data_IF_758439308495
#
_entry.id   IF_758439308495
#
_cell.length_a   1.000
_cell.length_b   1.000
_cell.length_c   1.000
_cell.angle_alpha   90.00
_cell.angle_beta   90.00
_cell.angle_gamma   90.00
#
_symmetry.space_group_name_H-M   'P 1'
#
loop_
_entity.id
_entity.type
_entity.pdbx_description
1 polymer ?
#
# COMPACT_ATOMS: atom_id res chain seq x y z
N UNK A 1 -12.70 -19.69 -3.41
CA UNK A 1 -11.59 -19.01 -2.83
C UNK A 1 -10.25 -18.42 -4.13
N UNK A 2 -10.46 -17.44 -4.12
CA UNK A 2 -9.90 -16.60 -5.46
C UNK A 2 -7.79 -16.65 -5.08
N UNK A 3 -7.01 -17.02 -5.92
CA UNK A 3 -6.07 -17.50 -5.57
C UNK A 3 -4.96 -15.70 -5.48
N UNK A 4 -4.78 -15.64 -4.08
CA UNK A 4 -4.03 -14.23 -3.72
C UNK A 4 -2.98 -14.44 -3.87
N UNK A 5 -1.64 -13.68 -4.70
CA UNK A 5 -0.15 -14.24 -5.16
C UNK A 5 0.62 -12.48 -4.71
N UNK A 6 -0.50 -11.69 -4.51
CA UNK A 6 0.36 -9.97 -5.19
C UNK A 6 -0.33 -9.12 -3.73
N UNK A 7 0.10 -7.53 -3.68
CA UNK A 7 -0.34 -6.73 -3.22
C UNK A 7 0.04 -5.86 -3.81
N UNK A 8 -1.15 -4.63 -3.97
CA UNK A 8 -0.39 -3.78 -4.75
C UNK A 8 -1.51 -2.62 -3.77
N UNK A 9 0.05 -1.76 -3.41
CA UNK A 9 0.17 -0.51 -2.48
C UNK A 9 -0.46 0.91 -3.58
N UNK A 10 -1.66 1.56 -2.72
CA UNK A 10 -1.49 2.85 -3.96
C UNK A 10 -1.90 3.93 -2.52
N UNK A 11 -2.02 5.19 -3.44
CA UNK A 11 -2.62 6.42 -2.45
C UNK A 11 -4.22 6.89 -3.21
N UNK A 12 -4.77 7.67 -2.51
CA UNK A 12 -6.01 8.32 -3.01
C UNK A 12 -5.78 9.18 -3.59
N UNK A 13 -4.59 9.87 -4.02
CA UNK A 13 -4.43 11.27 -4.81
C UNK A 13 -5.07 12.19 -4.22
N UNK A 14 -5.42 12.66 -2.74
CA UNK A 14 -5.57 13.55 -2.38
C UNK A 14 -4.45 14.50 -1.73
N UNK A 15 -4.66 15.44 -1.26
CA UNK A 15 -3.76 16.56 -0.58
C UNK A 15 -3.25 16.29 0.67
N UNK A 16 -2.06 16.43 1.20
CA UNK A 16 -1.65 16.39 2.52
C UNK A 16 -2.50 16.98 3.75
N UNK A 17 -3.09 16.84 4.86
CA UNK A 17 -3.63 16.98 5.87
C UNK A 17 -5.60 16.77 5.69
N UNK A 18 -6.04 16.63 4.43
CA UNK A 18 -7.19 15.67 4.28
C UNK A 18 -7.56 14.63 4.37
N UNK A 19 -8.37 14.17 5.24
CA UNK A 19 -8.42 12.95 5.99
C UNK A 19 -10.08 12.70 4.92
N UNK A 20 -10.19 11.38 4.83
CA UNK A 20 -11.09 11.03 4.00
C UNK A 20 -11.51 9.01 4.08
N UNK A 21 -12.43 8.68 4.23
CA UNK A 21 -12.83 7.66 4.62
C UNK A 21 -13.21 6.30 3.45
N UNK A 22 -12.73 4.72 3.67
CA UNK A 22 -13.34 3.75 2.45
C UNK A 22 -14.81 4.52 2.25
N UNK A 23 -15.75 5.04 2.67
CA UNK A 23 -17.27 5.74 2.28
C UNK A 23 -16.87 6.43 1.08
N UNK A 24 -16.08 7.81 1.66
CA UNK A 24 -15.51 8.69 0.43
C UNK A 24 -14.86 8.26 -0.81
N UNK A 25 -14.33 7.36 -0.67
CA UNK A 25 -13.66 6.66 -2.03
C UNK A 25 -14.95 5.88 -2.47
N UNK A 26 -15.60 4.98 -1.70
CA UNK A 26 -16.53 4.11 -2.42
C UNK A 26 -17.88 5.01 -3.37
N UNK A 27 -18.06 6.14 -2.91
CA UNK A 27 -18.70 7.37 -3.36
C UNK A 27 -18.02 7.40 -4.09
N UNK A 28 -16.44 7.76 -4.90
CA UNK A 28 -16.19 8.47 -5.62
C UNK A 28 -15.91 7.61 -6.99
N UNK A 29 -15.38 6.25 -6.35
CA UNK A 29 -15.68 4.98 -7.15
C UNK A 29 -17.19 4.21 -8.30
N UNK A 30 -18.18 5.16 -7.73
CA UNK A 30 -19.52 4.71 -7.89
C UNK A 30 -19.53 6.26 -8.87
N UNK A 31 -19.42 7.29 -8.46
CA UNK A 31 -19.30 8.35 -9.58
C UNK A 31 -18.61 8.52 -11.21
N UNK A 32 -17.84 7.37 -10.90
CA UNK A 32 -16.93 7.12 -11.98
C UNK A 32 -17.12 5.62 -12.94
N UNK A 33 -18.63 5.10 -12.19
CA UNK A 33 -19.22 3.88 -12.78
C UNK A 33 -18.78 2.45 -12.76
N UNK A 34 -17.70 2.57 -11.44
CA UNK A 34 -17.47 1.36 -10.59
C UNK A 34 -18.88 0.65 -9.83
N UNK A 35 -18.64 -0.96 -9.30
CA UNK A 35 -19.83 -1.24 -8.96
C UNK A 35 -19.19 -1.18 -7.48
N UNK A 36 -18.72 0.19 -6.58
CA UNK A 36 -18.20 0.27 -5.58
C UNK A 36 -16.62 0.55 -5.38
N UNK A 37 -16.15 0.83 -4.02
CA UNK A 37 -14.61 0.68 -3.54
C UNK A 37 -14.00 -0.64 -4.47
N UNK A 38 -13.23 -0.09 -5.21
CA UNK A 38 -11.84 -0.62 -6.00
C UNK A 38 -10.91 -1.50 -4.92
N UNK A 39 -10.49 -0.69 -3.76
CA UNK A 39 -9.26 -1.47 -2.96
C UNK A 39 -10.45 -2.11 -2.12
N UNK A 40 -9.56 -3.00 -1.04
CA UNK A 40 -9.68 -3.96 0.17
C UNK A 40 -9.30 -3.63 1.10
N UNK A 41 -8.51 -2.54 1.20
CA UNK A 41 -8.33 -1.64 2.64
C UNK A 41 -7.69 -0.61 2.53
N UNK A 42 -8.64 0.87 3.59
CA UNK A 42 -7.66 1.89 3.20
C UNK A 42 -7.45 2.42 4.81
N UNK A 43 -6.36 3.36 4.32
CA UNK A 43 -5.53 3.60 6.10
C UNK A 43 -5.94 5.16 6.06
N UNK A 44 -6.56 5.62 7.20
CA UNK A 44 -6.39 6.72 7.40
C UNK A 44 -5.53 7.45 7.64
N UNK A 45 -5.32 9.17 7.93
CA UNK A 45 -4.38 9.69 8.04
C UNK A 45 -3.67 9.51 9.82
N UNK A 46 -4.97 8.70 10.62
CA UNK A 46 -4.58 8.25 11.97
C UNK A 46 -4.10 7.71 12.06
N UNK A 47 -3.96 6.56 11.00
CA UNK A 47 -3.78 4.76 10.89
C UNK A 47 -4.93 4.16 11.19
N UNK A 48 -6.18 4.74 11.47
CA UNK A 48 -6.93 3.39 11.23
C UNK A 48 -7.72 3.33 10.02
N UNK A 49 -7.72 1.68 10.56
CA UNK A 49 -7.36 0.82 8.68
C UNK A 49 -9.00 0.35 8.84
N UNK A 50 -9.26 0.76 7.67
CA UNK A 50 -10.72 0.43 7.26
C UNK A 50 -11.13 -0.86 6.20
N UNK A 51 -12.11 -1.48 6.30
CA UNK A 51 -12.61 -2.32 5.29
C UNK A 51 -12.99 -2.00 4.41
N UNK A 52 -12.40 -1.91 3.04
CA UNK A 52 -13.42 -1.72 1.76
C UNK A 52 -14.00 -2.60 1.19
N UNK A 53 -13.02 -3.48 -0.08
CA UNK A 53 -13.75 -4.53 -1.11
C UNK A 53 -14.35 -5.42 -0.03
N UNK A 54 -14.97 -6.48 0.06
CA UNK A 54 -14.34 -7.82 0.47
C UNK A 54 -13.32 -8.73 -0.38
N UNK A 55 -11.85 -9.01 0.34
CA UNK A 55 -11.23 -9.56 -0.17
C UNK A 55 -11.42 -10.97 -1.09
N UNK A 56 -12.65 -11.65 -0.70
CA UNK A 56 -13.10 -13.11 -2.02
C UNK A 56 -13.16 -12.44 -3.06
N UNK A 57 -13.60 -10.88 -3.15
CA UNK A 57 -13.97 -10.45 -4.49
C UNK A 57 -12.53 -10.06 -4.83
N UNK A 58 -12.82 -9.93 -6.34
CA UNK A 58 -11.74 -9.46 -7.25
C UNK A 58 -11.60 -8.00 -7.13
N UNK A 59 -10.90 -6.91 -6.77
CA UNK A 59 -10.42 -6.02 -6.67
C UNK A 59 -10.97 -4.97 -8.10
N UNK A 60 -10.81 -3.70 -8.13
CA UNK A 60 -10.80 -2.69 -9.12
C UNK A 60 -10.33 -1.74 -8.79
N UNK A 61 -8.94 -1.97 -8.55
CA UNK A 61 -7.53 -0.65 -8.22
C UNK A 61 -6.24 -1.04 -9.12
N UNK A 62 -6.35 -2.22 -10.15
CA UNK A 62 -5.10 -2.61 -11.08
C UNK A 62 -5.50 -3.62 -12.12
N UNK A 63 -5.47 -2.92 -13.00
CA UNK A 63 -6.11 -3.64 -14.34
C UNK A 63 -4.67 -4.32 -14.48
N UNK A 64 -5.31 -6.08 -15.32
CA UNK A 64 -4.39 -7.15 -14.76
C UNK A 64 -3.91 -7.66 -13.81
N UNK A 65 -4.40 -6.99 -12.61
CA UNK A 65 -3.80 -7.41 -11.24
C UNK A 65 -5.06 -7.39 -10.41
N UNK A 66 -6.13 -7.31 -10.54
CA UNK A 66 -7.41 -7.28 -9.51
C UNK A 66 -8.25 -8.61 -9.14
N UNK A 67 -7.43 -9.69 -10.17
CA UNK A 67 -7.70 -11.10 -9.78
C UNK A 67 -7.03 -11.56 -8.72
N UNK A 68 -5.78 -11.31 -8.67
CA UNK A 68 -4.59 -12.35 -7.69
C UNK A 68 -3.86 -11.56 -6.45
N UNK A 69 -5.01 -10.03 -6.75
CA UNK A 69 -3.99 -9.08 -5.48
C UNK A 69 -4.99 -8.55 -4.88
N UNK A 70 -4.49 -8.47 -3.28
CA UNK A 70 -5.00 -7.73 -2.06
C UNK A 70 -4.46 -5.99 -2.17
N UNK A 71 -6.08 -4.85 -3.02
CA UNK A 71 -5.33 -3.39 -3.23
C UNK A 71 -5.44 -3.20 -1.86
N UNK A 72 -4.47 -1.90 -1.26
CA UNK A 72 -4.48 -1.06 0.13
C UNK A 72 -3.84 0.49 -0.79
N UNK A 73 -5.13 0.72 0.06
CA UNK A 73 -4.78 2.52 -0.55
C UNK A 73 -4.68 3.11 0.81
N UNK A 74 -3.58 4.13 1.07
CA UNK A 74 -3.63 5.07 1.90
C UNK A 74 -3.84 6.22 1.58
N UNK A 75 -4.90 7.21 2.79
CA UNK A 75 -5.19 8.33 2.33
C UNK A 75 -4.00 9.89 2.38
N UNK A 76 -3.98 10.25 0.99
CA UNK A 76 -2.73 11.00 0.78
C UNK A 76 -2.11 10.85 -0.76
N UNK A 77 -1.25 10.93 -1.02
CA UNK A 77 -0.08 11.08 -2.03
C UNK A 77 0.00 12.28 -2.70
N UNK A 78 -0.48 13.63 -2.75
CA UNK A 78 -0.53 14.76 -2.77
C UNK A 78 0.34 16.27 -2.16
N UNK A 79 1.19 16.47 -1.98
CA UNK A 79 1.31 17.96 -1.51
C UNK A 79 0.47 18.82 -1.37
N UNK A 80 0.53 20.26 -1.00
CA UNK A 80 -0.21 21.32 -0.62
C UNK A 80 -0.57 22.10 -2.11
N UNK A 81 0.33 21.08 -3.35
CA UNK A 81 0.64 21.66 -4.25
C UNK A 81 0.09 21.23 -5.33
N UNK A 82 -0.65 19.77 -5.21
CA UNK A 82 -1.06 19.03 -5.98
C UNK A 82 -0.03 18.06 -6.54
N UNK A 83 1.20 17.99 -6.41
CA UNK A 83 2.31 17.17 -6.83
C UNK A 83 2.29 16.08 -6.33
N UNK A 84 2.48 14.80 -6.85
CA UNK A 84 2.87 13.92 -6.34
C UNK A 84 4.02 13.66 -5.32
N UNK A 85 3.82 12.93 -3.70
CA UNK A 85 4.18 13.21 -2.56
C UNK A 85 4.32 11.80 -1.98
N UNK A 86 5.02 11.70 -1.22
CA UNK A 86 5.14 10.89 0.15
C UNK A 86 4.71 11.63 1.18
N UNK A 87 3.10 11.95 1.29
CA UNK A 87 2.40 12.47 2.07
C UNK A 87 2.29 11.48 3.82
N UNK A 88 2.30 9.98 3.49
CA UNK A 88 2.15 9.36 4.57
C UNK A 88 2.70 10.08 6.17
N UNK A 89 1.42 9.70 7.11
CA UNK A 89 1.53 10.20 8.90
C UNK A 89 2.59 8.41 9.15
N UNK A 90 3.28 9.05 10.38
CA UNK A 90 3.90 7.98 10.86
C UNK A 90 3.12 6.58 11.24
N UNK A 91 1.92 6.99 11.45
CA UNK A 91 0.45 6.61 11.76
C UNK A 91 0.36 5.18 10.40
N UNK A 92 -0.13 6.00 9.56
CA UNK A 92 -0.09 5.04 8.33
C UNK A 92 1.24 4.24 7.52
N UNK A 93 2.60 4.47 8.07
CA UNK A 93 3.37 3.71 7.40
C UNK A 93 3.96 2.47 8.66
N UNK A 94 3.46 2.52 9.83
CA UNK A 94 2.88 1.74 11.11
C UNK A 94 2.18 0.83 10.42
N UNK A 95 0.68 1.21 10.17
CA UNK A 95 -0.31 0.22 10.34
C UNK A 95 -0.05 -0.14 8.56
N UNK A 96 0.42 0.73 7.20
CA UNK A 96 0.74 -0.21 6.06
C UNK A 96 1.63 -1.46 6.43
N UNK A 97 2.65 -1.32 7.15
CA UNK A 97 3.54 -2.16 7.36
C UNK A 97 3.20 -3.27 7.99
N UNK A 98 2.44 -3.30 9.09
CA UNK A 98 2.06 -4.30 9.74
C UNK A 98 0.63 -5.25 8.69
N UNK A 99 -0.65 -4.12 8.16
CA UNK A 99 -1.26 -4.87 7.31
C UNK A 99 -0.61 -6.12 5.81
N UNK A 100 0.89 -5.50 5.71
CA UNK A 100 1.21 -6.61 4.90
C UNK A 100 1.80 -7.60 5.59
N UNK A 101 2.64 -7.11 6.16
CA UNK A 101 2.95 -8.87 7.32
C UNK A 101 1.88 -9.44 7.80
N UNK A 102 0.50 -8.84 7.78
CA UNK A 102 -0.41 -9.79 8.78
C UNK A 102 -1.18 -10.24 7.05
N UNK A 103 -1.27 -10.08 6.12
CA UNK A 103 -1.69 -10.85 4.58
C UNK A 103 -0.74 -11.85 4.07
N UNK A 104 0.79 -11.35 4.32
CA UNK A 104 2.07 -12.24 4.10
C UNK A 104 2.07 -13.50 4.62
N UNK A 105 1.19 -13.40 6.36
CA UNK A 105 1.18 -14.58 7.07
C UNK A 105 -0.34 -15.45 6.57
N UNK A 106 -0.94 -14.97 6.16
CA UNK A 106 -2.41 -15.38 5.53
C UNK A 106 -2.70 -15.89 4.25
N UNK A 107 -1.90 -15.01 2.97
CA UNK A 107 -1.72 -15.70 1.68
C UNK A 107 -0.49 -16.04 1.11
N UNK A 108 -0.21 -16.76 0.38
CA UNK A 108 1.02 -17.02 -0.36
C UNK A 108 1.63 -15.65 -0.98
N UNK A 109 1.67 -14.54 -0.70
CA UNK A 109 1.99 -13.63 -1.11
C UNK A 109 3.83 -13.66 -1.65
N UNK A 110 3.58 -13.78 -3.14
CA UNK A 110 4.80 -13.49 -3.70
C UNK A 110 5.57 -12.11 -3.78
N UNK A 111 4.53 -11.00 -3.91
CA UNK A 111 5.35 -9.72 -4.32
C UNK A 111 4.34 -8.78 -4.05
N UNK A 112 5.05 -7.72 -3.48
CA UNK A 112 4.46 -6.38 -2.86
C UNK A 112 5.22 -5.37 -3.84
N UNK A 113 3.91 -4.77 -4.40
CA UNK A 113 4.26 -4.00 -5.35
C UNK A 113 3.62 -2.82 -5.23
N UNK A 114 4.19 -1.39 -5.75
CA UNK A 114 2.97 0.27 -5.84
C UNK A 114 2.86 0.02 -6.98
N UNK A 115 1.45 0.72 -7.23
CA UNK A 115 0.55 0.93 -8.39
C UNK A 115 1.99 0.82 -9.93
N UNK A 116 2.54 2.27 -9.61
CA UNK A 116 3.85 2.40 -10.53
C UNK A 116 4.40 1.31 -10.51
N UNK A 117 4.49 0.37 -10.10
CA UNK A 117 6.04 -0.86 -10.50
C UNK A 117 5.05 -1.83 -11.26
N UNK A 118 3.73 -1.77 -11.51
CA UNK A 118 2.89 -2.29 -12.46
C UNK A 118 2.97 -2.14 -13.76
N UNK A 119 3.60 -0.76 -14.42
CA UNK A 119 3.45 -0.03 -15.43
C UNK A 119 4.37 -1.37 -16.78
N UNK A 120 4.25 -0.55 -17.75
CA UNK A 120 5.13 -1.75 -18.81
C UNK A 120 6.39 -1.54 -18.38
N UNK A 121 7.08 -2.30 -18.93
CA UNK A 121 8.89 -2.47 -19.14
C UNK A 121 9.05 -2.12 -19.90
N UNK A 122 9.37 -0.82 -20.89
CA UNK A 122 9.51 -0.42 -21.65
C UNK A 122 10.71 -0.58 -22.63
N UNK A 123 12.06 -1.01 -21.94
CA UNK A 123 12.74 -0.72 -22.31
C UNK A 123 13.47 -2.59 -22.70
N UNK A 124 12.76 -3.14 -21.43
CA UNK A 124 12.65 -4.99 -21.91
C UNK A 124 13.85 -5.33 -20.62
N UNK A 125 14.51 -4.43 -19.86
CA UNK A 125 15.29 -5.19 -18.94
C UNK A 125 15.54 -5.19 -17.61
N UNK A 126 13.53 -5.53 -17.32
CA UNK A 126 13.43 -5.85 -16.49
C UNK A 126 12.66 -5.11 -15.03
N UNK A 127 13.13 -4.03 -15.01
CA UNK A 127 12.99 -3.16 -14.19
C UNK A 127 12.21 -1.78 -14.72
N UNK A 128 11.63 -1.37 -13.52
CA UNK A 128 10.60 -0.07 -14.26
C UNK A 128 11.13 0.99 -13.27
N UNK A 129 11.39 1.87 -14.28
CA UNK A 129 11.94 3.55 -14.16
C UNK A 129 11.01 4.15 -14.05
N UNK A 130 11.27 5.45 -13.47
CA UNK A 130 10.21 6.75 -13.58
C UNK A 130 10.00 7.08 -14.47
N UNK A 131 10.41 7.18 -15.55
CA UNK A 131 10.03 7.12 -16.96
C UNK A 131 8.88 6.41 -17.68
N UNK A 132 8.89 5.15 -17.01
CA UNK A 132 7.94 4.39 -17.56
C UNK A 132 6.52 4.01 -16.99
N UNK A 133 6.92 4.99 -15.54
CA UNK A 133 5.96 5.05 -14.84
C UNK A 133 4.29 5.67 -15.42
N UNK A 134 3.37 4.77 -15.86
CA UNK A 134 2.13 5.30 -16.13
C UNK A 134 1.04 5.89 -15.21
N UNK A 135 1.34 6.17 -13.58
CA UNK A 135 1.13 6.97 -12.84
C UNK A 135 1.69 6.52 -11.38
N UNK A 136 2.50 8.02 -11.00
CA UNK A 136 3.41 8.34 -9.56
C UNK A 136 2.97 7.25 -8.29
N UNK A 137 1.85 6.96 -8.26
CA UNK A 137 1.21 5.88 -7.06
C UNK A 137 2.11 4.57 -6.76
N UNK A 138 2.03 4.48 -5.91
CA UNK A 138 1.60 5.55 -4.08
C UNK A 138 2.79 6.40 -3.95
N UNK A 139 3.67 6.63 -4.56
CA UNK A 139 4.12 8.11 -4.50
C UNK A 139 5.02 7.62 -3.58
N UNK A 140 6.00 6.56 -3.25
CA UNK A 140 7.36 6.34 -2.90
C UNK A 140 7.30 4.57 -3.22
N UNK A 141 9.01 4.32 -2.81
CA UNK A 141 9.34 2.98 -3.12
C UNK A 141 8.60 1.97 -1.86
N UNK A 142 7.59 1.41 -2.58
CA UNK A 142 7.50 -0.10 -1.95
C UNK A 142 8.16 -1.21 -1.23
N UNK A 143 9.26 -1.24 -1.99
CA UNK A 143 10.40 -1.91 -1.59
C UNK A 143 11.45 -1.86 -0.61
N UNK A 144 11.89 -0.37 -0.31
CA UNK A 144 12.73 -0.01 -0.35
C UNK A 144 12.00 0.48 1.23
N UNK A 145 10.36 1.50 1.16
CA UNK A 145 10.24 1.06 2.92
C UNK A 145 9.94 -0.37 3.18
N UNK A 146 9.71 -1.41 2.83
CA UNK A 146 9.43 -2.80 3.34
C UNK A 146 10.89 -3.24 4.03
N UNK A 147 11.87 -2.96 3.11
CA UNK A 147 13.64 -3.20 3.69
C UNK A 147 13.77 -2.50 4.66
N UNK A 148 13.60 -0.90 4.55
CA UNK A 148 13.62 -0.21 5.83
C UNK A 148 12.46 -0.41 7.46
N UNK A 149 11.58 -1.10 7.18
CA UNK A 149 10.77 -1.67 8.00
C UNK A 149 11.26 -2.56 8.57
N UNK A 150 11.54 -3.63 8.20
CA UNK A 150 12.28 -4.72 8.10
C UNK A 150 13.45 -4.68 9.01
N UNK A 151 14.63 -3.75 8.84
CA UNK A 151 15.68 -3.14 9.77
C UNK A 151 15.73 -2.67 11.21
N UNK A 152 14.06 -2.29 10.92
CA UNK A 152 13.99 -1.25 12.53
C UNK A 152 13.47 -2.38 13.08
N UNK A 153 12.64 -3.06 12.94
CA UNK A 153 12.12 -3.96 13.56
C UNK A 153 13.21 -5.10 14.27
N UNK A 154 14.53 -4.99 13.32
CA UNK A 154 15.23 -6.40 13.84
C UNK A 154 16.09 -5.26 15.01
N UNK A 155 16.65 -4.28 14.65
CA UNK A 155 17.25 -3.29 15.74
C UNK A 155 16.54 -3.51 17.15
N UNK A 156 15.18 -3.12 16.80
CA UNK A 156 14.39 -2.94 17.92
C UNK A 156 14.50 -4.46 19.02
N UNK A 157 14.23 -5.71 18.07
CA UNK A 157 14.63 -7.20 18.57
C UNK A 157 15.82 -7.50 19.69
N UNK A 158 16.50 -6.62 18.84
CA UNK A 158 18.59 -6.52 19.42
C UNK A 158 18.50 -6.08 20.50
N UNK A 159 17.96 -4.72 20.33
CA UNK A 159 17.89 -3.74 21.56
C UNK A 159 17.18 -4.14 23.01
N UNK A 160 16.25 -5.16 22.65
CA UNK A 160 15.54 -5.50 23.31
C UNK A 160 16.08 -6.77 24.30
N UNK A 161 16.79 -7.79 23.59
CA UNK A 161 17.38 -9.08 24.14
C UNK A 161 19.15 -9.08 24.81
N UNK A 162 19.79 -7.36 24.47
CA UNK A 162 20.86 -7.42 25.02
C UNK A 162 21.19 -7.17 26.19
N UNK A 163 19.82 -6.24 26.62
CA UNK A 163 20.12 -5.84 28.11
C UNK A 163 19.83 -7.28 29.41
N UNK A 164 19.00 -8.34 28.79
CA UNK A 164 18.82 -9.95 29.64
C UNK A 164 19.68 -10.51 29.67
N UNK A 165 20.47 -10.63 28.83
CA UNK A 165 21.93 -11.04 28.95
C UNK A 165 23.30 -10.69 30.18
N UNK A 166 23.32 -9.35 30.22
CA UNK A 166 23.67 -8.72 30.88
C UNK A 166 23.81 -8.53 32.13
N UNK A 167 22.73 -9.36 32.69
CA UNK A 167 22.11 -9.18 34.04
C UNK A 167 22.27 -10.77 34.72
N UNK A 168 22.87 -11.34 34.28
CA UNK A 168 23.06 -12.90 34.92
C UNK A 168 24.17 -13.16 35.93
#
# INVERSE_FOLDING_TARGET
>A
MRNIDSIIVHCSATKAGQDFTAVDIDCWHRERGFNGIGYHYVIRLDGKLEKGRDVSLAGAHCRGWNERSVGICYIGGLDENGRPADTRTNAQKRVLYQIIMDLQREYNILQVLGHRDTSPDLNGDGVIEPYEYVKACPCFDVRAFLRNGRELLFVLLVALVVPVLLSG
#
